data_IF_562586629734
#
_entry.id   IF_562586629734
#
_cell.length_a   1.000
_cell.length_b   1.000
_cell.length_c   1.000
_cell.angle_alpha   90.00
_cell.angle_beta   90.00
_cell.angle_gamma   90.00
#
_symmetry.space_group_name_H-M   'P 1'
#
loop_
_entity.id
_entity.type
_entity.pdbx_description
1 polymer ?
#
# COMPACT_ATOMS: atom_id res chain seq x y z
N UNK A 1 8.70 -7.77 14.82
CA UNK A 1 8.08 -6.57 15.10
C UNK A 1 7.32 -6.60 13.52
N UNK A 2 6.35 -6.76 13.39
CA UNK A 2 5.68 -6.98 12.37
C UNK A 2 4.88 -5.74 11.61
N UNK A 3 4.46 -4.35 12.71
CA UNK A 3 4.16 -3.47 11.75
C UNK A 3 5.19 -2.38 12.11
N UNK A 4 5.21 -1.47 10.78
CA UNK A 4 5.88 -0.28 10.46
C UNK A 4 5.15 0.99 10.19
N UNK A 5 4.62 1.63 10.90
CA UNK A 5 4.31 3.10 10.93
C UNK A 5 4.86 3.98 11.35
N UNK A 6 4.41 5.46 10.79
CA UNK A 6 5.34 6.69 11.39
C UNK A 6 4.21 7.50 12.12
N UNK A 7 4.69 7.31 13.72
CA UNK A 7 3.56 7.63 14.67
C UNK A 7 4.11 8.76 15.48
N UNK A 8 5.20 9.41 15.21
CA UNK A 8 6.00 10.69 15.94
C UNK A 8 5.65 11.73 15.36
N UNK A 9 6.26 11.66 13.52
CA UNK A 9 5.34 12.78 13.02
C UNK A 9 4.81 12.33 11.25
N UNK A 10 3.88 11.87 11.22
CA UNK A 10 3.14 11.44 10.16
C UNK A 10 3.52 12.25 8.75
N UNK A 11 4.95 11.53 8.41
CA UNK A 11 5.03 12.04 6.64
C UNK A 11 4.55 11.44 6.03
N UNK A 12 3.68 11.81 4.75
CA UNK A 12 3.29 11.15 3.49
C UNK A 12 4.64 10.79 2.76
N UNK A 13 4.65 9.72 2.37
CA UNK A 13 5.26 9.21 1.55
C UNK A 13 6.53 8.13 2.64
N UNK A 14 6.72 7.82 3.79
CA UNK A 14 7.26 7.47 4.84
C UNK A 14 7.52 5.82 4.29
N UNK A 15 6.16 5.22 3.98
CA UNK A 15 6.15 3.92 4.45
C UNK A 15 6.08 3.21 3.31
N UNK A 16 6.43 3.57 1.71
CA UNK A 16 7.45 2.87 0.57
C UNK A 16 8.76 2.45 1.04
N UNK A 17 9.66 3.99 1.53
CA UNK A 17 10.80 3.58 1.64
C UNK A 17 11.06 2.44 2.81
N UNK A 18 10.08 3.00 4.38
CA UNK A 18 9.75 1.97 5.17
C UNK A 18 9.81 0.44 4.95
N UNK A 19 9.42 -0.28 3.81
CA UNK A 19 8.82 -1.30 2.71
C UNK A 19 10.01 -1.64 2.31
N UNK A 20 10.66 -1.51 1.51
CA UNK A 20 11.88 -1.11 0.67
C UNK A 20 12.77 -1.80 2.03
N UNK A 21 13.17 -1.18 3.00
CA UNK A 21 13.98 -1.28 4.04
C UNK A 21 13.98 -2.81 4.74
N UNK A 22 12.33 -3.01 5.00
CA UNK A 22 11.75 -3.81 5.42
C UNK A 22 11.95 -5.43 4.77
N UNK A 23 11.47 -5.29 3.20
CA UNK A 23 11.73 -5.88 2.03
C UNK A 23 13.50 -6.57 2.10
N UNK A 24 14.57 -5.49 2.11
CA UNK A 24 15.73 -5.72 2.47
C UNK A 24 16.80 -6.21 3.34
N UNK A 25 15.85 -5.69 4.48
CA UNK A 25 16.14 -6.99 5.83
C UNK A 25 15.78 -8.18 5.98
N UNK A 26 14.42 -8.60 5.36
CA UNK A 26 13.71 -9.50 5.86
C UNK A 26 13.26 -10.37 4.59
N UNK A 27 14.23 -10.93 3.66
CA UNK A 27 13.88 -11.10 2.06
C UNK A 27 13.47 -12.77 2.27
N UNK A 28 12.75 -13.32 3.30
CA UNK A 28 11.57 -14.18 3.11
C UNK A 28 10.20 -13.96 3.85
N UNK A 29 10.34 -12.95 4.29
CA UNK A 29 9.21 -11.79 4.75
C UNK A 29 8.08 -11.95 3.39
N UNK A 30 6.82 -12.01 3.55
CA UNK A 30 5.72 -11.18 3.23
C UNK A 30 5.63 -9.69 2.89
N UNK A 31 6.22 -8.58 2.74
CA UNK A 31 6.04 -7.16 2.86
C UNK A 31 4.49 -6.49 2.36
N UNK A 32 3.98 -6.20 3.04
CA UNK A 32 2.59 -5.48 2.45
C UNK A 32 3.15 -4.41 2.97
N UNK A 33 2.98 -3.19 1.47
CA UNK A 33 2.77 -1.89 1.71
C UNK A 33 1.17 -1.62 1.41
N UNK A 34 0.74 -0.85 2.83
CA UNK A 34 -0.29 -0.21 2.49
C UNK A 34 -1.06 1.59 2.63
N UNK A 35 -1.29 2.19 1.93
CA UNK A 35 -1.06 3.55 1.64
C UNK A 35 -2.38 3.96 1.14
N UNK A 36 -2.77 5.37 1.28
CA UNK A 36 -3.82 5.87 0.29
C UNK A 36 -3.18 6.58 -0.92
N UNK A 37 -4.16 6.90 -1.78
CA UNK A 37 -3.69 7.62 -3.27
C UNK A 37 -2.68 8.91 -2.68
N UNK A 38 -3.17 9.68 -2.07
CA UNK A 38 -2.78 10.84 -1.35
C UNK A 38 -1.06 10.53 -1.11
N UNK A 39 -0.92 9.50 -0.37
CA UNK A 39 0.48 9.37 0.12
C UNK A 39 1.60 8.88 -0.94
N UNK A 40 0.97 7.53 -1.19
CA UNK A 40 1.77 7.00 -2.33
C UNK A 40 2.45 7.87 -3.47
N UNK A 41 1.24 8.85 -4.02
CA UNK A 41 2.10 9.95 -4.86
C UNK A 41 3.50 10.67 -4.29
N UNK A 42 3.60 10.93 -2.92
CA UNK A 42 4.79 10.93 -2.24
C UNK A 42 6.25 10.34 -2.64
N UNK A 43 5.54 9.15 -2.64
CA UNK A 43 6.70 8.29 -2.60
C UNK A 43 6.83 7.75 -4.07
N UNK A 44 6.15 7.71 -4.98
CA UNK A 44 6.30 7.13 -6.36
C UNK A 44 7.21 7.17 -6.91
N UNK A 45 8.25 7.80 -7.08
CA UNK A 45 9.10 8.11 -7.10
C UNK A 45 10.74 7.16 -6.93
N UNK A 46 10.08 6.12 -5.83
CA UNK A 46 11.00 5.06 -5.33
C UNK A 46 10.58 3.66 -5.78
N UNK A 47 9.65 3.77 -6.73
CA UNK A 47 9.13 2.94 -8.00
C UNK A 47 10.37 2.13 -8.19
N UNK A 48 11.17 2.78 -8.81
CA UNK A 48 11.91 2.33 -9.75
C UNK A 48 13.26 1.30 -9.19
N UNK A 49 13.05 2.02 -7.46
CA UNK A 49 14.56 1.29 -6.48
C UNK A 49 13.79 0.24 -6.36
N UNK A 50 12.43 -0.37 -6.08
CA UNK A 50 11.64 -1.59 -6.05
C UNK A 50 11.57 -2.56 -7.14
N UNK A 51 11.70 -1.87 -8.26
CA UNK A 51 12.10 -2.61 -9.82
C UNK A 51 13.62 -3.71 -9.83
N UNK A 52 14.35 -2.23 -9.77
CA UNK A 52 15.89 -2.44 -9.90
C UNK A 52 16.40 -3.01 -8.96
N UNK A 53 16.06 -3.63 -7.78
CA UNK A 53 16.33 -4.09 -6.01
C UNK A 53 15.75 -5.79 -6.56
N UNK A 54 14.89 -5.73 -7.18
CA UNK A 54 13.53 -6.78 -7.71
C UNK A 54 13.25 -7.41 -6.03
N UNK A 55 12.68 -6.19 -5.53
CA UNK A 55 11.46 -6.44 -4.00
C UNK A 55 10.74 -7.08 -4.10
N UNK A 56 10.05 -8.05 -3.84
CA UNK A 56 8.54 -8.82 -3.97
C UNK A 56 7.57 -8.12 -3.25
N UNK A 57 7.90 -6.65 -2.91
CA UNK A 57 6.77 -5.76 -2.13
C UNK A 57 5.03 -5.88 -2.69
N UNK A 58 4.35 -6.11 -1.91
CA UNK A 58 2.84 -5.99 -2.10
C UNK A 58 2.29 -4.37 -1.80
N UNK A 59 1.80 -4.05 -2.75
CA UNK A 59 1.05 -2.41 -2.30
C UNK A 59 -0.33 -2.93 -2.53
N UNK A 60 -0.85 -2.44 -1.65
CA UNK A 60 -2.18 -2.11 -1.44
C UNK A 60 -2.65 -0.85 -1.19
N UNK A 61 -3.12 -0.48 -2.45
CA UNK A 61 -3.52 1.21 -2.72
C UNK A 61 -5.52 1.23 -2.23
N UNK A 62 -5.07 2.43 -1.05
CA UNK A 62 -6.13 2.79 -0.68
C UNK A 62 -7.19 3.68 -1.29
N UNK A 63 -7.56 3.82 -2.98
CA UNK A 63 -7.63 4.81 -3.24
C UNK A 63 -9.55 5.98 -3.39
N UNK A 64 -9.48 6.90 -2.85
CA UNK A 64 -10.60 7.27 -2.55
C UNK A 64 -10.82 8.59 -3.42
N UNK A 65 -9.46 8.97 -4.25
CA UNK A 65 -9.45 10.02 -4.95
C UNK A 65 -9.63 11.46 -4.53
N UNK A 66 -9.31 11.63 -2.79
CA UNK A 66 -9.33 12.55 -2.04
C UNK A 66 -7.74 12.45 -1.60
N UNK A 67 -7.18 13.60 -1.24
CA UNK A 67 -6.40 14.19 -0.21
C UNK A 67 -7.19 13.95 1.38
N UNK A 68 -7.17 12.83 1.93
CA UNK A 68 -8.32 13.05 3.09
C UNK A 68 -7.88 11.70 4.54
N UNK A 69 -8.55 11.44 5.30
CA UNK A 69 -8.55 10.33 5.95
C UNK A 69 -9.62 9.31 4.80
N UNK A 70 -8.75 7.97 4.64
CA UNK A 70 -9.55 6.79 4.37
C UNK A 70 -10.53 6.67 5.18
N UNK A 71 -11.75 6.04 5.07
CA UNK A 71 -12.90 5.64 5.63
C UNK A 71 -13.10 3.97 5.79
N UNK A 72 -13.00 2.86 6.51
CA UNK A 72 -13.06 2.00 6.40
C UNK A 72 -13.92 0.99 6.14
N UNK A 73 -15.57 2.00 6.47
CA UNK A 73 -16.85 1.69 6.41
C UNK A 73 -17.64 1.16 5.11
N UNK A 74 -16.71 1.30 4.72
CA UNK A 74 -17.24 1.22 2.77
C UNK A 74 -16.55 0.33 2.16
N UNK A 75 -15.68 -0.82 3.22
CA UNK A 75 -14.55 -1.43 2.21
C UNK A 75 -14.90 -2.88 1.93
N UNK A 76 -15.90 -3.65 2.89
CA UNK A 76 -16.71 -4.80 2.96
C UNK A 76 -17.22 -5.44 1.75
N UNK A 77 -16.20 -5.97 0.83
CA UNK A 77 -16.46 -6.90 -0.72
C UNK A 77 -16.16 -8.04 -0.39
N UNK A 78 -17.05 -8.85 -1.07
CA UNK A 78 -16.55 -10.42 -1.21
C UNK A 78 -15.33 -10.67 -2.29
N UNK A 79 -15.75 -9.43 -3.31
CA UNK A 79 -14.34 -9.78 -4.36
C UNK A 79 -12.79 -9.00 -3.83
N UNK A 80 -13.11 -8.63 -2.75
CA UNK A 80 -11.42 -8.19 -2.35
C UNK A 80 -10.74 -8.53 -1.79
N UNK A 81 -11.28 -10.08 -0.87
CA UNK A 81 -10.33 -10.92 -0.38
C UNK A 81 -9.73 -11.94 -1.57
N UNK A 82 -10.41 -11.77 -2.83
CA UNK A 82 -10.04 -12.45 -4.27
C UNK A 82 -8.96 -12.03 -4.69
N UNK A 83 -8.94 -10.51 -5.01
CA UNK A 83 -8.22 -10.08 -5.20
C UNK A 83 -6.71 -9.78 -4.23
N UNK A 84 -6.68 -9.67 -3.54
CA UNK A 84 -5.88 -9.81 -2.00
C UNK A 84 -5.35 -11.33 -2.46
N UNK A 85 -5.76 -12.20 -2.47
CA UNK A 85 -4.74 -13.48 -2.04
C UNK A 85 -4.44 -13.40 -3.56
N UNK A 86 -4.83 -13.00 -4.99
CA UNK A 86 -3.93 -12.65 -6.53
C UNK A 86 -2.75 -12.23 -6.03
N UNK A 87 -3.11 -11.01 -5.44
CA UNK A 87 -1.91 -10.32 -5.02
C UNK A 87 -0.52 -10.89 -4.10
N UNK A 88 -0.76 -11.15 -3.38
CA UNK A 88 -0.65 -12.29 -2.64
C UNK A 88 0.43 -13.51 -3.05
N UNK A 89 -0.32 -14.16 -4.00
CA UNK A 89 0.06 -15.34 -4.84
C UNK A 89 0.97 -15.22 -5.94
N UNK A 90 0.80 -13.81 -6.15
CA UNK A 90 1.86 -13.43 -8.10
C UNK A 90 3.33 -12.98 -7.42
N UNK A 91 4.31 -14.03 -7.77
CA UNK A 91 5.59 -13.91 -7.49
C UNK A 91 6.09 -12.32 -7.93
N UNK A 92 7.15 -11.69 -6.93
CA UNK A 92 7.34 -10.24 -7.55
C UNK A 92 6.24 -9.20 -6.56
N UNK A 93 7.43 -7.77 -7.02
CA UNK A 93 5.95 -6.69 -6.66
C UNK A 93 4.81 -7.02 -7.48
N UNK A 94 3.72 -6.33 -6.45
CA UNK A 94 2.56 -5.93 -7.18
C UNK A 94 1.88 -5.06 -6.78
N UNK A 95 0.58 -4.16 -7.19
CA UNK A 95 0.18 -3.23 -7.04
C UNK A 95 -1.36 -3.19 -7.13
N UNK A 96 -2.21 -3.22 -5.74
CA UNK A 96 -3.74 -3.72 -5.95
C UNK A 96 -4.09 -2.20 -5.31
N UNK A 97 -4.95 -1.41 -6.77
CA UNK A 97 -5.59 -0.49 -6.48
C UNK A 97 -6.98 -0.79 -6.26
N UNK A 98 -7.70 -0.28 -4.94
CA UNK A 98 -8.59 -0.44 -3.84
C UNK A 98 -9.26 0.37 -4.48
N UNK A 99 -10.36 0.72 -5.39
CA UNK A 99 -11.12 1.81 -5.55
C UNK A 99 -12.24 2.12 -4.19
N UNK A 100 -12.18 3.08 -3.25
CA UNK A 100 -13.26 3.21 -2.21
C UNK A 100 -14.18 4.41 -2.97
N UNK A 101 -15.37 4.36 -2.55
CA UNK A 101 -16.23 5.63 -2.91
C UNK A 101 -15.62 6.84 -2.14
N UNK A 102 -15.68 8.13 -2.28
CA UNK A 102 -15.59 9.06 -1.53
C UNK A 102 -16.15 9.94 -0.76
N UNK A 103 -16.30 10.32 0.10
CA UNK A 103 -17.10 10.85 1.51
C UNK A 103 -18.42 12.13 0.27
N UNK A 104 -17.83 12.56 -0.57
CA UNK A 104 -18.51 13.58 -1.61
C UNK A 104 -19.32 12.70 -2.23
N UNK A 105 -19.67 11.96 -2.59
CA UNK A 105 -20.11 10.89 -3.22
C UNK A 105 -21.72 9.94 -2.22
N UNK A 106 -21.36 10.10 -1.48
CA UNK A 106 -21.96 9.93 -0.24
C UNK A 106 -22.98 10.31 0.73
N UNK A 107 -22.39 11.80 0.57
CA UNK A 107 -23.11 12.99 1.14
C UNK A 107 -24.08 13.23 0.26
#
# INVERSE_FOLDING_TARGET
MNWLVSRGYPSLGFELSTAIGGSAANPNAVVVYIDGDGSFLNSLHELPTLYTENLPIKILLLNNHHFGVFQWEYMLREELQGAIQTMLDTPGSYLLDVVAPSQKEIA
#
